data_IF_099018013926
#
_entry.id   IF_099018013926
#
_cell.length_a   1.000
_cell.length_b   1.000
_cell.length_c   1.000
_cell.angle_alpha   90.00
_cell.angle_beta   90.00
_cell.angle_gamma   90.00
#
_symmetry.space_group_name_H-M   'P 1'
#
loop_
_entity.id
_entity.type
_entity.pdbx_description
1 polymer ?
#
# COMPACT_ATOMS: atom_id res chain seq x y z
N UNK A 1 -1.88 -20.68 3.90
CA UNK A 1 -1.72 -20.27 2.71
C UNK A 1 -1.60 -18.52 2.02
N UNK A 2 -3.04 -18.28 1.78
CA UNK A 2 -3.86 -16.83 1.39
C UNK A 2 -3.07 -15.49 2.75
N UNK A 3 -3.06 -16.00 3.83
CA UNK A 3 -2.24 -14.62 4.35
C UNK A 3 -0.72 -14.69 4.41
N UNK A 4 0.31 -15.54 4.09
CA UNK A 4 1.30 -15.26 3.73
C UNK A 4 1.64 -14.56 1.89
N UNK A 5 0.31 -15.26 1.43
CA UNK A 5 0.15 -14.65 -0.14
C UNK A 5 -0.27 -12.96 0.47
N UNK A 6 -0.79 -12.62 0.85
CA UNK A 6 -1.26 -11.14 1.63
C UNK A 6 -0.30 -10.40 1.63
N UNK A 7 0.62 -11.13 2.95
CA UNK A 7 2.29 -10.06 3.60
C UNK A 7 3.08 -10.16 2.46
N UNK A 8 2.98 -10.92 1.62
CA UNK A 8 4.25 -11.01 0.66
C UNK A 8 3.94 -10.11 -0.40
N UNK A 9 2.71 -10.07 -0.91
CA UNK A 9 2.03 -8.80 -1.53
C UNK A 9 1.79 -8.00 -1.04
N UNK A 10 2.22 -7.61 0.52
CA UNK A 10 1.94 -5.79 0.75
C UNK A 10 3.65 -5.69 0.91
N UNK A 11 4.52 -6.47 1.23
CA UNK A 11 6.02 -6.30 1.48
C UNK A 11 6.28 -5.66 0.40
N UNK A 12 6.05 -6.33 -1.06
CA UNK A 12 6.26 -5.86 -2.37
C UNK A 12 5.68 -4.46 -2.64
N UNK A 13 4.01 -4.05 -2.48
CA UNK A 13 3.68 -2.92 -2.34
C UNK A 13 4.61 -1.53 -1.62
N UNK A 14 5.09 -1.83 -0.57
CA UNK A 14 5.66 -0.81 0.68
C UNK A 14 7.26 -0.64 -0.34
N UNK A 15 8.04 -2.03 -0.80
CA UNK A 15 9.51 -2.04 -1.53
C UNK A 15 8.90 -0.91 -2.85
N UNK A 16 7.84 -1.20 -3.72
CA UNK A 16 7.65 -0.19 -4.84
C UNK A 16 7.69 0.93 -4.84
N UNK A 17 6.29 1.27 -3.52
CA UNK A 17 6.41 2.58 -2.83
C UNK A 17 7.37 3.15 -2.33
N UNK A 18 7.99 2.94 -2.23
CA UNK A 18 9.76 3.65 -1.22
C UNK A 18 10.45 4.03 -2.52
N UNK A 19 10.48 2.60 -3.66
CA UNK A 19 11.35 3.06 -5.01
C UNK A 19 11.04 4.13 -5.40
N UNK A 20 9.71 4.42 -5.93
CA UNK A 20 9.01 5.41 -7.05
C UNK A 20 9.01 6.78 -5.81
N UNK A 21 9.03 6.50 -4.57
CA UNK A 21 9.53 8.07 -4.04
C UNK A 21 10.82 8.30 -3.29
N UNK A 22 11.98 7.48 -3.67
CA UNK A 22 13.41 8.04 -3.65
C UNK A 22 13.73 8.07 -5.17
N UNK A 23 12.98 7.88 -6.28
CA UNK A 23 13.33 8.01 -7.92
C UNK A 23 12.79 9.40 -7.44
N UNK A 24 11.64 10.03 -7.24
CA UNK A 24 10.99 11.02 -7.24
C UNK A 24 11.85 12.29 -6.50
N UNK A 25 12.08 12.11 -5.39
CA UNK A 25 13.09 12.55 -4.46
C UNK A 25 14.49 13.12 -5.02
N UNK A 26 14.95 12.02 -6.19
CA UNK A 26 16.58 12.05 -6.66
C UNK A 26 16.14 12.97 -7.83
N UNK A 27 15.33 12.56 -8.62
CA UNK A 27 15.33 13.18 -10.21
C UNK A 27 14.33 14.61 -10.49
N UNK A 28 13.36 14.77 -9.42
CA UNK A 28 11.90 15.85 -9.35
C UNK A 28 11.51 15.78 -10.46
N UNK A 29 11.36 14.37 -10.95
CA UNK A 29 10.26 14.06 -12.10
C UNK A 29 8.69 13.38 -11.42
N UNK A 30 7.77 14.73 -11.84
CA UNK A 30 6.66 14.33 -12.01
C UNK A 30 6.02 12.54 -12.13
N UNK A 31 6.39 12.29 -12.67
CA UNK A 31 5.84 11.09 -13.17
C UNK A 31 5.92 9.69 -12.59
N UNK A 32 7.32 10.26 -11.62
CA UNK A 32 7.51 8.96 -10.41
C UNK A 32 6.65 9.41 -9.03
N UNK A 33 6.60 10.76 -8.88
CA UNK A 33 5.25 10.74 -8.05
C UNK A 33 4.11 10.46 -8.22
N UNK A 34 3.86 10.51 -9.60
CA UNK A 34 2.43 9.77 -10.03
C UNK A 34 2.42 7.92 -9.74
N UNK A 35 3.53 7.64 -10.19
CA UNK A 35 3.99 6.18 -10.20
C UNK A 35 3.31 5.75 -8.67
N UNK A 36 4.13 6.73 -7.68
CA UNK A 36 4.35 6.78 -6.15
C UNK A 36 2.88 6.65 -6.04
N UNK A 37 1.93 7.47 -5.62
CA UNK A 37 0.94 7.55 -5.94
C UNK A 37 -0.57 6.71 -6.25
N UNK A 38 -0.37 5.71 -7.13
CA UNK A 38 -1.07 5.40 -8.38
C UNK A 38 -0.88 4.01 -7.30
N UNK A 39 0.80 3.34 -6.92
CA UNK A 39 1.52 2.49 -6.58
C UNK A 39 0.39 1.94 -4.59
N UNK A 40 1.46 3.34 -3.99
CA UNK A 40 1.12 3.23 -2.84
C UNK A 40 -0.56 3.98 -2.00
N UNK A 41 -1.04 5.10 -2.67
CA UNK A 41 -2.21 5.43 -1.96
C UNK A 41 -3.19 4.51 -2.99
N UNK A 42 -3.76 5.00 -4.41
CA UNK A 42 -4.64 4.21 -5.20
C UNK A 42 -5.04 2.68 -4.93
N UNK A 43 -3.86 1.40 -5.23
CA UNK A 43 -3.55 0.09 -5.44
C UNK A 43 -3.38 -0.61 -4.08
N UNK A 44 -2.29 0.09 -3.35
CA UNK A 44 -2.25 -0.51 -2.17
C UNK A 44 -2.59 -0.37 -0.39
N UNK A 45 -2.57 1.24 -0.72
CA UNK A 45 -3.08 1.92 0.65
C UNK A 45 -4.69 1.58 0.60
N UNK A 46 -5.33 2.28 -0.60
CA UNK A 46 -6.91 1.45 -0.55
C UNK A 46 -7.62 -0.11 -0.54
N UNK A 47 -6.89 -0.79 -0.63
CA UNK A 47 -6.84 -2.09 0.00
C UNK A 47 -6.48 -2.34 1.41
N UNK A 48 -5.33 -1.77 1.96
CA UNK A 48 -5.04 -1.97 3.21
C UNK A 48 -5.98 -1.32 4.09
N UNK A 49 -6.44 -0.06 3.60
CA UNK A 49 -7.50 0.81 4.50
C UNK A 49 -9.13 0.16 4.14
N UNK A 50 -9.33 -0.46 3.44
CA UNK A 50 -10.40 -1.66 3.06
C UNK A 50 -10.39 -2.59 4.22
N UNK A 51 -9.40 -3.33 4.12
CA UNK A 51 -9.39 -4.14 5.11
C UNK A 51 -9.07 -4.26 6.56
N UNK A 52 -8.67 -2.79 7.33
CA UNK A 52 -9.10 -2.57 8.39
C UNK A 52 -9.67 -1.57 8.72
N UNK A 53 -10.72 -1.29 8.33
CA UNK A 53 -11.64 -0.40 8.25
C UNK A 53 -13.13 -1.16 8.17
N UNK A 54 -13.01 -1.92 7.01
CA UNK A 54 -14.34 -2.55 6.64
C UNK A 54 -14.43 -4.04 7.39
N UNK A 55 -15.31 -4.71 7.45
CA UNK A 55 -15.70 -6.07 8.15
C UNK A 55 -15.62 -6.62 7.14
N UNK A 56 -16.17 -5.89 5.75
CA UNK A 56 -16.13 -7.47 4.84
C UNK A 56 -15.65 -6.47 3.29
N UNK A 57 -14.30 -7.22 2.62
CA UNK A 57 -13.84 -6.63 2.07
C UNK A 57 -14.07 -7.15 0.47
N UNK A 58 -14.46 -6.42 -0.12
CA UNK A 58 -14.68 -7.20 -2.15
C UNK A 58 -13.21 -7.52 -2.15
N UNK A 59 -13.74 -8.78 -3.36
CA UNK A 59 -12.45 -8.90 -3.78
C UNK A 59 -11.78 -8.31 -4.71
N UNK A 60 -10.75 -7.49 -4.36
CA UNK A 60 -10.12 -6.43 -5.42
C UNK A 60 -8.79 -7.29 -5.92
N UNK A 61 -8.65 -7.02 -7.31
CA UNK A 61 -7.09 -7.05 -7.89
C UNK A 61 -6.26 -8.68 -7.49
N UNK A 62 -5.81 -8.37 -6.74
CA UNK A 62 -4.66 -9.12 -5.93
C UNK A 62 -5.69 -10.39 -5.00
N UNK A 63 -6.81 -10.33 -4.77
CA UNK A 63 -7.58 -11.23 -3.85
C UNK A 63 -8.59 -11.95 -4.71
N UNK A 64 -8.32 -12.07 -6.04
CA UNK A 64 -9.23 -12.62 -6.97
C UNK A 64 -9.69 -13.61 -7.16
N UNK A 65 -9.68 -14.26 -5.80
CA UNK A 65 -10.05 -15.61 -5.13
C UNK A 65 -10.95 -16.16 -4.53
N UNK A 66 -11.27 -14.79 -3.79
CA UNK A 66 -12.54 -14.10 -3.35
C UNK A 66 -13.40 -13.86 -4.33
N UNK A 67 -14.44 -14.69 -4.81
CA UNK A 67 -15.54 -14.79 -5.60
C UNK A 67 -16.67 -14.28 -4.46
N UNK A 68 -16.52 -13.94 -3.47
CA UNK A 68 -17.04 -13.25 -2.39
C UNK A 68 -16.39 -12.13 -1.75
N UNK A 69 -17.24 -11.46 -0.20
CA UNK A 69 -17.06 -10.61 0.35
C UNK A 69 -16.22 -11.46 1.67
N UNK A 70 -15.65 -11.75 1.82
CA UNK A 70 -14.49 -12.76 3.44
C UNK A 70 -14.64 -11.26 4.54
N UNK A 71 -14.94 -12.27 5.73
CA UNK A 71 -14.75 -11.76 6.99
C UNK A 71 -13.12 -11.49 7.20
N UNK A 72 -12.59 -10.70 7.59
CA UNK A 72 -11.47 -9.84 8.21
C UNK A 72 -11.35 -10.49 9.59
N UNK A 73 -10.29 -11.49 10.01
CA UNK A 73 -10.13 -11.81 11.52
C UNK A 73 -8.76 -10.58 12.02
N UNK A 74 -8.94 -10.27 13.33
CA UNK A 74 -8.54 -9.62 14.06
C UNK A 74 -6.63 -9.26 13.31
N UNK A 75 -6.01 -10.54 13.31
CA UNK A 75 -4.80 -10.82 12.93
C UNK A 75 -4.49 -9.72 11.43
N UNK A 76 -5.52 -10.06 10.36
CA UNK A 76 -5.35 -9.37 9.43
C UNK A 76 -5.63 -7.87 9.59
N UNK A 77 -6.83 -7.71 10.08
CA UNK A 77 -6.86 -5.75 10.29
C UNK A 77 -5.40 -5.48 10.97
N UNK A 78 -5.40 -5.92 11.82
CA UNK A 78 -3.62 -5.62 12.52
C UNK A 78 -2.53 -5.82 11.20
N UNK A 79 -2.33 -6.52 10.89
CA UNK A 79 -0.93 -7.09 9.67
C UNK A 79 -1.96 -5.49 8.43
N UNK A 80 -2.63 -5.33 7.74
CA UNK A 80 -3.22 -4.25 7.06
C UNK A 80 -3.11 -2.64 7.91
N UNK A 81 -2.98 -2.70 9.13
CA UNK A 81 -2.84 -1.63 9.99
C UNK A 81 -1.33 -1.04 9.25
N UNK A 82 -0.39 -2.39 9.98
CA UNK A 82 0.65 -1.69 9.36
C UNK A 82 1.49 -1.52 8.51
N UNK A 83 0.85 -2.62 7.54
CA UNK A 83 0.85 -1.99 5.53
C UNK A 83 0.48 -0.69 5.86
N UNK A 84 -0.51 0.38 6.43
CA UNK A 84 -0.93 1.57 6.24
C UNK A 84 0.45 2.73 6.74
N UNK A 85 0.85 2.07 7.64
CA UNK A 85 1.67 2.61 8.49
C UNK A 85 3.07 2.96 7.61
N UNK A 86 3.68 1.92 7.19
CA UNK A 86 4.77 1.69 6.36
C UNK A 86 4.78 2.29 4.99
N UNK A 87 3.13 2.33 4.16
CA UNK A 87 3.16 3.13 2.95
C UNK A 87 2.93 4.95 3.57
N UNK A 88 2.53 5.20 4.91
CA UNK A 88 2.61 6.63 5.04
C UNK A 88 4.02 7.28 5.58
N UNK A 89 4.90 6.19 5.84
CA UNK A 89 6.64 6.56 6.41
C UNK A 89 7.15 6.32 4.49
N UNK A 90 6.57 6.32 3.70
CA UNK A 90 7.03 6.20 1.90
C UNK A 90 6.87 7.25 1.38
N UNK A 91 6.08 8.60 2.20
CA UNK A 91 5.62 9.66 1.54
C UNK A 91 6.91 10.41 1.34
N UNK A 92 6.88 10.70 -0.10
CA UNK A 92 8.69 11.87 -0.62
C UNK A 92 8.19 12.83 -0.22
N UNK A 93 8.90 13.38 1.15
CA UNK A 93 8.68 14.70 1.83
C UNK A 93 9.99 15.49 0.95
N UNK A 94 9.70 16.00 0.14
CA UNK A 94 10.67 17.13 -0.44
C UNK A 94 11.55 18.01 0.65
N UNK A 95 12.61 17.40 0.76
CA UNK A 95 13.72 18.37 1.40
C UNK A 95 13.45 20.07 1.38
N UNK A 96 13.09 20.82 2.39
CA UNK A 96 13.27 22.31 2.10
C UNK A 96 14.12 22.64 1.64
N UNK A 97 13.76 23.07 0.87
CA UNK A 97 15.37 23.98 0.26
C UNK A 97 15.91 24.60 1.34
N UNK A 98 17.10 24.83 1.52
CA UNK A 98 17.27 26.06 2.42
C UNK A 98 17.25 27.36 1.52
N UNK A 99 16.55 28.37 2.06
CA UNK A 99 16.24 29.85 1.35
C UNK A 99 17.62 30.42 1.44
#
# INVERSE_FOLDING_TARGET
>A
MMLLLYIGIGIVGVLLSFMFSRLYIKNHNSLYLILYVVVSCIIFGSQHYSIFFDQRVMGYWFMRSFEGSFEVDGTVRFIAFVFLVLHALTIPFPRSRPQ
#
